data_IF_988035471308
#
_entry.id   IF_988035471308
#
_cell.length_a   1.000
_cell.length_b   1.000
_cell.length_c   1.000
_cell.angle_alpha   90.00
_cell.angle_beta   90.00
_cell.angle_gamma   90.00
#
_symmetry.space_group_name_H-M   'P 1'
#
loop_
_entity.id
_entity.type
_entity.pdbx_description
1 polymer ?
#
# COMPACT_ATOMS: atom_id res chain seq x y z
N UNK A 1 -20.41 -46.59 10.49
CA UNK A 1 -18.78 -46.69 9.62
C UNK A 1 -18.04 -45.39 10.16
N UNK A 2 -16.84 -45.20 11.03
CA UNK A 2 -16.04 -44.05 11.18
C UNK A 2 -15.13 -43.49 10.04
N UNK A 3 -15.33 -41.79 10.13
CA UNK A 3 -15.02 -41.30 8.93
C UNK A 3 -13.05 -41.71 9.25
N UNK A 4 -12.69 -41.94 7.67
CA UNK A 4 -11.76 -42.08 7.86
C UNK A 4 -10.50 -40.60 8.05
N UNK A 5 -9.99 -40.50 8.97
CA UNK A 5 -8.89 -39.39 9.12
C UNK A 5 -8.14 -39.48 8.37
N UNK A 6 -7.07 -40.69 8.19
CA UNK A 6 -6.07 -40.25 7.12
C UNK A 6 -6.62 -39.84 5.75
N UNK A 7 -7.56 -39.83 5.30
CA UNK A 7 -7.79 -38.86 4.51
C UNK A 7 -8.05 -37.54 4.34
N UNK A 8 -8.47 -37.21 5.64
CA UNK A 8 -8.46 -35.58 5.91
C UNK A 8 -7.24 -34.84 6.56
N UNK A 9 -6.37 -35.72 6.85
CA UNK A 9 -4.87 -34.99 7.04
C UNK A 9 -4.48 -34.34 6.19
N UNK A 10 -4.48 -34.63 4.66
CA UNK A 10 -3.56 -33.49 3.53
C UNK A 10 -4.68 -32.51 3.71
N UNK A 11 -5.78 -32.37 3.18
CA UNK A 11 -7.06 -30.87 3.75
C UNK A 11 -6.89 -30.32 5.35
N UNK A 12 -6.80 -31.24 6.05
CA UNK A 12 -5.96 -30.86 7.39
C UNK A 12 -5.04 -29.60 7.23
N UNK A 13 -3.63 -30.20 6.92
CA UNK A 13 -2.49 -29.31 6.43
C UNK A 13 -2.78 -28.67 5.40
N UNK A 14 -3.48 -28.52 4.65
CA UNK A 14 -3.75 -27.74 3.41
C UNK A 14 -4.57 -26.29 4.26
N UNK A 15 -5.27 -26.42 4.93
CA UNK A 15 -6.30 -25.59 5.81
C UNK A 15 -5.36 -24.60 6.84
N UNK A 16 -4.32 -25.55 7.42
CA UNK A 16 -3.45 -25.17 8.57
C UNK A 16 -2.33 -23.95 7.64
N UNK A 17 -1.72 -24.81 6.56
CA UNK A 17 -0.71 -23.63 6.37
C UNK A 17 -1.16 -22.24 5.43
N UNK A 18 -3.06 -22.62 4.80
CA UNK A 18 -3.68 -21.29 4.57
C UNK A 18 -3.99 -20.60 5.40
N UNK A 19 -4.16 -21.31 6.79
CA UNK A 19 -4.95 -20.18 7.55
C UNK A 19 -3.48 -19.56 8.48
N UNK A 20 -2.30 -19.77 8.79
CA UNK A 20 -1.30 -19.18 9.11
C UNK A 20 -0.68 -18.10 8.43
N UNK A 21 -0.68 -18.86 6.67
CA UNK A 21 -0.18 -17.61 5.55
C UNK A 21 -1.05 -16.15 5.98
N UNK A 22 -3.03 -16.45 5.64
CA UNK A 22 -4.00 -15.38 6.09
C UNK A 22 -3.28 -14.78 7.57
N UNK A 23 -3.02 -15.30 8.43
CA UNK A 23 -3.30 -14.61 9.80
C UNK A 23 -1.97 -13.82 9.67
N UNK A 24 -0.86 -14.16 9.29
CA UNK A 24 0.64 -13.56 8.83
C UNK A 24 -0.04 -12.51 8.16
N UNK A 25 -0.54 -12.59 7.05
CA UNK A 25 -0.72 -11.57 6.59
C UNK A 25 -1.77 -10.39 6.68
N UNK A 26 -2.32 -10.84 7.57
CA UNK A 26 -3.83 -9.69 7.85
C UNK A 26 -2.73 -9.20 9.21
N UNK A 27 -1.93 -9.89 10.18
CA UNK A 27 -0.49 -9.01 10.85
C UNK A 27 0.19 -8.44 10.08
N UNK A 28 0.54 -8.33 9.41
CA UNK A 28 1.80 -7.65 9.09
C UNK A 28 1.36 -6.55 8.31
N UNK A 29 -0.19 -6.71 7.58
CA UNK A 29 -0.64 -5.60 7.17
C UNK A 29 -0.95 -4.63 7.80
N UNK A 30 -1.67 -5.17 8.94
CA UNK A 30 -2.31 -4.23 10.16
C UNK A 30 -0.82 -3.80 10.91
N UNK A 31 0.24 -4.07 10.88
CA UNK A 31 1.42 -3.26 11.54
C UNK A 31 2.43 -2.39 10.75
N UNK A 32 2.07 -2.72 9.29
CA UNK A 32 2.46 -1.48 8.77
C UNK A 32 1.54 -0.40 8.13
N UNK A 33 0.30 -0.86 8.51
CA UNK A 33 -0.64 0.27 8.74
C UNK A 33 -1.06 1.36 9.55
N UNK A 34 -0.05 1.23 10.80
CA UNK A 34 -0.26 1.50 12.31
C UNK A 34 -1.19 1.55 12.86
N UNK A 35 -1.89 -0.01 12.98
CA UNK A 35 -2.89 -0.80 13.26
C UNK A 35 -4.39 -0.73 12.48
N UNK A 36 -4.85 0.32 12.01
CA UNK A 36 -5.71 0.71 10.75
C UNK A 36 -5.79 -0.58 10.12
N UNK A 37 -7.19 -0.99 9.33
CA UNK A 37 -7.36 -1.87 8.19
C UNK A 37 -6.85 -1.24 6.90
N UNK A 38 -6.09 -2.20 6.27
CA UNK A 38 -5.88 -1.79 4.67
C UNK A 38 -7.14 -1.27 3.75
N UNK A 39 -6.61 -0.41 2.97
CA UNK A 39 -7.78 0.37 2.23
C UNK A 39 -8.40 -0.48 1.19
N UNK A 40 -8.96 -0.51 0.17
CA UNK A 40 -9.30 -1.09 -0.76
C UNK A 40 -10.02 -0.36 -1.56
N UNK A 41 -10.00 -0.99 -2.95
CA UNK A 41 -10.50 -0.25 -3.98
C UNK A 41 -10.45 1.55 -3.83
N UNK A 42 -9.52 2.17 -3.82
CA UNK A 42 -9.07 3.59 -3.63
C UNK A 42 -9.71 4.30 -5.09
N UNK A 43 -10.04 5.10 -5.31
CA UNK A 43 -10.42 6.06 -5.93
C UNK A 43 -9.56 6.85 -6.65
N UNK A 44 -9.83 7.92 -7.55
CA UNK A 44 -8.91 8.68 -7.90
C UNK A 44 -8.78 10.06 -6.69
N UNK A 45 -10.21 10.13 -5.95
CA UNK A 45 -9.57 11.21 -4.98
C UNK A 45 -8.98 10.53 -3.83
N UNK A 46 -8.68 9.05 -3.89
CA UNK A 46 -7.60 8.60 -3.08
C UNK A 46 -6.56 7.54 -3.58
N UNK A 47 -6.49 7.92 -4.98
CA UNK A 47 -5.43 7.65 -6.20
C UNK A 47 -4.87 8.50 -6.66
N UNK A 48 -3.82 9.52 -6.92
CA UNK A 48 -2.84 10.07 -7.76
C UNK A 48 -2.01 9.76 -8.45
N UNK A 49 -2.01 9.93 -10.03
CA UNK A 49 -1.72 9.53 -10.89
C UNK A 49 -1.27 8.36 -11.16
N UNK A 50 -1.39 7.46 -11.55
CA UNK A 50 -0.57 6.73 -12.73
C UNK A 50 -0.47 7.45 -13.64
N UNK A 51 1.22 7.95 -13.56
CA UNK A 51 1.55 7.92 -14.98
C UNK A 51 2.13 6.44 -15.25
N UNK A 52 1.23 5.43 -15.98
CA UNK A 52 2.00 4.54 -16.50
C UNK A 52 3.31 4.75 -17.57
N UNK A 53 4.34 4.77 -16.54
CA UNK A 53 5.54 4.49 -18.00
C UNK A 53 5.31 3.46 -19.13
N UNK A 54 4.90 3.46 -19.86
CA UNK A 54 4.81 2.20 -20.87
C UNK A 54 6.02 2.63 -21.49
N UNK A 55 6.90 1.14 -21.14
CA UNK A 55 7.84 1.28 -21.28
C UNK A 55 8.30 0.65 -22.73
N UNK A 56 8.77 1.02 -23.70
CA UNK A 56 8.59 0.86 -25.49
C UNK A 56 9.99 0.46 -25.82
N UNK A 57 10.99 0.21 -25.04
CA UNK A 57 12.62 -0.03 -25.18
C UNK A 57 13.41 -0.09 -23.93
N UNK A 58 13.53 -1.20 -23.87
CA UNK A 58 14.43 -1.76 -22.84
C UNK A 58 15.07 -3.22 -23.15
N UNK A 59 16.09 -3.20 -23.97
CA UNK A 59 16.98 -4.26 -24.25
C UNK A 59 18.31 -4.20 -22.66
N UNK A 60 17.96 -5.42 -22.59
CA UNK A 60 18.83 -6.31 -21.30
C UNK A 60 20.27 -5.02 -20.78
N UNK A 61 20.08 -5.21 -19.54
CA UNK A 61 21.68 -5.90 -18.33
C UNK A 61 20.99 -5.32 -17.09
N UNK A 62 21.23 -6.49 -16.40
CA UNK A 62 20.74 -6.33 -14.95
C UNK A 62 21.67 -5.59 -14.46
N UNK A 63 20.67 -5.14 -13.63
CA UNK A 63 21.06 -4.72 -11.64
C UNK A 63 19.60 -3.88 -11.39
N UNK A 64 18.71 -4.62 -11.30
CA UNK A 64 17.03 -3.53 -10.89
C UNK A 64 17.31 -2.72 -9.96
N UNK A 65 17.20 -0.96 -10.45
CA UNK A 65 17.21 -0.23 -9.16
C UNK A 65 15.30 -0.34 -9.39
N UNK A 66 15.44 -0.69 -8.02
CA UNK A 66 13.53 -0.38 -7.82
C UNK A 66 12.88 0.54 -7.45
N UNK A 67 13.43 1.78 -7.13
CA UNK A 67 12.94 2.70 -6.98
C UNK A 67 12.06 3.48 -8.02
N UNK A 68 11.05 2.45 -8.35
CA UNK A 68 9.76 2.55 -9.09
C UNK A 68 8.84 3.27 -7.86
N UNK A 69 8.37 4.41 -8.64
CA UNK A 69 6.90 5.57 -8.67
C UNK A 69 6.63 4.99 -7.06
N UNK A 70 7.33 7.09 -6.61
CA UNK A 70 6.45 7.24 -5.32
C UNK A 70 4.88 7.43 -5.57
N UNK A 71 4.07 7.07 -5.80
CA UNK A 71 2.82 6.63 -5.57
C UNK A 71 1.90 7.46 -4.90
N UNK A 72 2.46 8.50 -4.59
CA UNK A 72 1.06 9.36 -3.61
C UNK A 72 -0.31 9.76 -3.77
N UNK A 73 -0.93 9.27 -2.69
CA UNK A 73 -2.30 9.55 -2.91
C UNK A 73 -2.99 11.09 -2.17
N UNK A 74 -2.96 11.72 -3.44
CA UNK A 74 -3.76 12.72 -3.29
C UNK A 74 -4.38 13.47 -1.17
N UNK A 75 -4.99 12.75 -1.06
CA UNK A 75 -5.45 13.35 0.33
C UNK A 75 -4.66 12.53 1.26
N UNK A 76 -3.90 10.91 0.91
CA UNK A 76 -3.00 10.74 2.76
C UNK A 76 -2.00 11.58 1.68
N UNK A 77 -1.37 12.22 1.26
CA UNK A 77 -0.30 13.22 1.01
C UNK A 77 -0.69 14.59 1.83
N UNK A 78 -1.45 14.68 1.75
CA UNK A 78 -2.42 16.07 2.30
C UNK A 78 -2.38 15.50 4.27
N UNK A 79 -3.22 14.31 4.11
CA UNK A 79 -3.14 13.65 5.42
C UNK A 79 -1.59 13.19 6.22
N UNK A 80 -0.62 13.07 5.31
CA UNK A 80 0.64 13.03 5.69
C UNK A 80 1.39 14.30 6.06
N UNK A 81 1.35 14.91 5.82
CA UNK A 81 1.38 16.70 5.72
C UNK A 81 0.81 17.39 7.20
N UNK A 82 -0.50 17.21 7.80
CA UNK A 82 -1.04 17.73 8.76
C UNK A 82 -0.54 16.44 9.63
N UNK A 83 -0.30 15.48 9.89
CA UNK A 83 -0.68 14.76 11.03
C UNK A 83 1.10 13.85 11.35
N UNK A 84 1.91 14.17 10.12
CA UNK A 84 2.99 13.76 9.93
C UNK A 84 3.42 12.02 9.69
N UNK A 85 2.15 11.25 9.67
CA UNK A 85 2.00 9.98 9.66
C UNK A 85 1.37 9.21 8.38
N UNK A 86 1.70 8.19 7.69
CA UNK A 86 0.79 8.10 6.16
C UNK A 86 -0.46 7.60 6.81
N UNK A 87 -1.21 7.17 7.78
CA UNK A 87 -2.28 6.60 8.10
C UNK A 87 -3.04 7.56 9.53
N UNK A 88 -2.42 8.58 9.73
CA UNK A 88 -2.87 9.58 10.84
C UNK A 88 -4.08 10.36 10.19
N UNK A 89 -5.15 10.31 11.66
CA UNK A 89 -6.38 11.28 11.36
C UNK A 89 -6.17 12.14 12.30
N UNK A 90 -6.62 13.28 12.07
CA UNK A 90 -6.89 14.64 12.92
C UNK A 90 -8.03 15.29 13.12
N UNK A 91 -8.84 15.38 13.59
CA UNK A 91 -10.00 16.37 13.64
C UNK A 91 -9.56 17.81 14.03
N UNK A 92 -8.92 18.18 14.22
CA UNK A 92 -7.86 19.87 14.58
C UNK A 92 -8.79 20.56 13.56
N UNK A 93 -9.47 21.72 14.39
CA UNK A 93 -10.35 22.58 13.48
C UNK A 93 -9.27 23.85 12.91
N UNK A 94 -7.91 23.70 13.46
CA UNK A 94 -7.09 24.65 13.17
C UNK A 94 -5.74 23.66 12.35
N UNK A 95 -5.42 24.24 11.43
CA UNK A 95 -4.12 23.41 10.73
C UNK A 95 -2.61 23.15 11.87
N UNK A 96 -2.41 22.68 11.34
CA UNK A 96 -0.66 22.56 12.01
C UNK A 96 0.10 23.56 11.66
N UNK A 97 1.18 24.74 12.46
CA UNK A 97 1.49 25.71 11.73
C UNK A 97 2.90 24.79 10.73
N UNK A 98 2.67 25.74 9.73
CA UNK A 98 3.91 25.15 8.29
C UNK A 98 3.21 24.51 7.08
N UNK A 99 1.70 24.02 7.82
CA UNK A 99 1.24 23.52 6.43
C UNK A 99 0.86 24.32 5.40
N UNK A 100 0.84 25.28 5.92
CA UNK A 100 0.83 26.46 4.20
C UNK A 100 1.94 26.54 3.71
N UNK A 101 2.94 26.14 3.88
CA UNK A 101 4.55 25.96 3.27
C UNK A 101 4.75 25.19 2.76
N UNK A 102 3.67 24.16 2.94
CA UNK A 102 4.47 22.61 2.96
C UNK A 102 3.38 22.23 1.31
N UNK A 103 3.08 22.76 0.23
CA UNK A 103 2.80 22.45 -0.82
C UNK A 103 3.51 22.72 -2.01
N UNK A 104 4.36 20.98 -1.96
CA UNK A 104 5.34 20.72 -3.28
C UNK A 104 4.33 20.80 -4.44
N UNK A 105 4.99 21.54 -5.82
CA UNK A 105 4.58 20.93 -6.92
C UNK A 105 5.50 19.93 -7.61
N UNK A 106 4.62 19.24 -8.06
CA UNK A 106 4.90 17.52 -8.74
C UNK A 106 5.80 17.61 -9.91
N UNK A 107 6.80 17.84 -10.38
CA UNK A 107 7.77 17.68 -11.59
C UNK A 107 8.07 16.13 -12.59
N UNK A 108 7.41 16.15 -13.43
CA UNK A 108 7.30 15.41 -14.36
C UNK A 108 8.38 15.93 -15.45
N UNK A 109 9.17 14.65 -15.82
CA UNK A 109 10.22 14.70 -16.81
C UNK A 109 9.33 14.95 -18.16
N UNK A 110 9.62 16.06 -18.63
CA UNK A 110 9.05 16.48 -20.38
C UNK A 110 9.19 14.96 -21.34
N UNK A 111 7.90 14.31 -21.63
CA UNK A 111 7.42 13.50 -22.65
C UNK A 111 7.78 13.65 -24.10
N UNK A 112 8.67 13.45 -24.84
CA UNK A 112 9.22 13.74 -26.35
C UNK A 112 8.88 12.41 -26.99
#
# INVERSE_FOLDING_TARGET
MGVPFEALLPYGIIVGMFGVTGVGLYASKRFLNEGKKNRWNNDIWDRQSKFEFDRGDMETTGSGNWLKLIFIRTVMERDLRITGTWRGQSSNPVAPKGFEVSSPWKLEKRIY
#
